data_IF_559048458337
#
_entry.id   IF_559048458337
#
_cell.length_a   1.000
_cell.length_b   1.000
_cell.length_c   1.000
_cell.angle_alpha   90.00
_cell.angle_beta   90.00
_cell.angle_gamma   90.00
#
_symmetry.space_group_name_H-M   'P 1'
#
loop_
_entity.id
_entity.type
_entity.pdbx_description
1 polymer ?
#
# COMPACT_ATOMS: atom_id res chain seq x y z
N UNK A 1 37.83 -56.68 -10.51
CA UNK A 1 37.46 -55.61 -9.28
C UNK A 1 37.54 -54.36 -10.07
N UNK A 2 36.45 -53.15 -9.68
CA UNK A 2 36.26 -52.16 -10.11
C UNK A 2 34.84 -52.13 -11.42
N UNK A 3 33.83 -52.01 -11.01
CA UNK A 3 32.39 -51.85 -11.22
C UNK A 3 32.43 -50.33 -12.11
N UNK A 4 32.11 -49.72 -12.95
CA UNK A 4 31.28 -48.80 -13.32
C UNK A 4 29.66 -48.95 -12.67
N UNK A 5 29.40 -47.91 -12.09
CA UNK A 5 27.88 -47.75 -12.16
C UNK A 5 26.78 -47.07 -13.15
N UNK A 6 26.20 -47.81 -13.96
CA UNK A 6 24.91 -47.45 -14.70
C UNK A 6 23.76 -46.24 -14.18
N UNK A 7 23.48 -45.34 -15.23
CA UNK A 7 22.77 -43.86 -14.75
C UNK A 7 21.70 -44.15 -14.46
N UNK A 8 20.56 -43.77 -13.41
CA UNK A 8 19.36 -44.11 -13.28
C UNK A 8 19.02 -43.30 -14.09
N UNK A 9 17.55 -43.40 -14.44
CA UNK A 9 16.80 -42.59 -15.89
C UNK A 9 15.99 -41.72 -14.60
N UNK A 10 15.54 -40.51 -14.73
CA UNK A 10 14.95 -39.84 -13.63
C UNK A 10 13.22 -39.66 -14.18
N UNK A 11 12.08 -40.47 -13.40
CA UNK A 11 10.69 -40.25 -14.52
C UNK A 11 9.94 -38.69 -14.03
N UNK A 12 10.02 -37.81 -15.12
CA UNK A 12 9.09 -36.75 -15.22
C UNK A 12 7.85 -37.09 -14.50
N UNK A 13 7.11 -36.38 -13.58
CA UNK A 13 6.10 -35.75 -12.68
C UNK A 13 5.86 -34.49 -12.81
N UNK A 14 4.91 -34.46 -13.82
CA UNK A 14 4.06 -33.08 -14.10
C UNK A 14 3.29 -32.84 -13.06
N UNK A 15 2.92 -31.99 -12.72
CA UNK A 15 1.83 -31.58 -11.62
C UNK A 15 1.00 -30.85 -12.38
N UNK A 16 0.08 -30.55 -12.25
CA UNK A 16 -1.15 -29.37 -13.02
C UNK A 16 -1.41 -28.56 -11.82
N UNK A 17 -1.38 -27.32 -11.94
CA UNK A 17 -1.51 -25.93 -11.23
C UNK A 17 -3.37 -25.89 -11.08
N UNK A 18 -3.75 -25.44 -9.86
CA UNK A 18 -5.24 -25.11 -9.94
C UNK A 18 -5.70 -24.10 -10.86
N UNK A 19 -6.74 -24.49 -11.14
CA UNK A 19 -8.15 -24.10 -11.79
C UNK A 19 -8.42 -22.45 -11.30
N UNK A 20 -8.43 -21.68 -11.95
CA UNK A 20 -9.34 -20.06 -11.68
C UNK A 20 -10.85 -20.34 -11.74
N UNK A 21 -11.35 -20.41 -10.74
CA UNK A 21 -12.99 -19.91 -10.59
C UNK A 21 -13.40 -18.51 -10.59
N UNK A 22 -13.82 -18.12 -12.05
CA UNK A 22 -14.66 -17.08 -12.47
C UNK A 22 -15.85 -16.94 -11.61
N UNK A 23 -16.44 -16.03 -11.01
CA UNK A 23 -17.94 -15.70 -10.58
C UNK A 23 -18.09 -14.01 -10.79
N UNK A 24 -18.91 -13.78 -11.45
CA UNK A 24 -19.45 -12.48 -11.84
C UNK A 24 -20.56 -12.06 -10.94
N UNK A 25 -20.65 -10.83 -11.03
CA UNK A 25 -21.94 -9.83 -10.62
C UNK A 25 -23.17 -9.98 -10.64
N UNK A 26 -24.40 -9.55 -9.66
CA UNK A 26 -25.52 -9.04 -10.16
C UNK A 26 -26.00 -10.01 -8.93
N UNK A 27 -27.15 -9.19 -7.97
CA UNK A 27 -27.33 -7.42 -7.98
C UNK A 27 -28.18 -7.40 -7.58
N UNK A 28 -29.56 -6.29 -6.81
CA UNK A 28 -30.95 -5.84 -6.69
C UNK A 28 -31.04 -6.00 -5.06
N UNK A 29 -30.85 -5.36 -4.23
CA UNK A 29 -31.98 -3.88 -3.90
C UNK A 29 -32.98 -4.05 -2.89
N UNK A 30 -33.36 -3.02 -2.25
CA UNK A 30 -34.20 -2.29 -1.91
C UNK A 30 -33.99 -2.13 -0.24
N UNK A 31 -34.03 -0.78 -0.19
CA UNK A 31 -34.86 0.53 -0.42
C UNK A 31 -35.76 0.73 0.79
N UNK A 32 -35.84 2.09 1.59
CA UNK A 32 -36.29 2.69 2.49
C UNK A 32 -35.82 3.35 3.88
N UNK A 33 -34.88 4.44 3.25
CA UNK A 33 -35.51 5.71 3.81
C UNK A 33 -35.95 6.37 4.87
N UNK A 34 -35.29 7.60 5.06
CA UNK A 34 -35.53 8.56 5.86
C UNK A 34 -35.81 8.80 7.25
N UNK A 35 -35.16 9.63 7.97
CA UNK A 35 -35.06 11.26 7.90
C UNK A 35 -34.41 11.11 9.52
N UNK A 36 -33.53 11.87 9.39
CA UNK A 36 -32.79 13.36 9.98
C UNK A 36 -34.13 13.85 10.65
N UNK A 37 -33.81 14.98 11.74
CA UNK A 37 -33.00 15.82 11.82
C UNK A 37 -33.00 16.34 13.62
N UNK A 38 -32.12 16.97 14.03
CA UNK A 38 -32.09 18.01 15.18
C UNK A 38 -32.84 17.67 16.52
N UNK A 39 -32.17 17.94 18.01
CA UNK A 39 -31.53 19.11 18.45
C UNK A 39 -32.32 19.50 19.26
N UNK A 40 -32.23 20.44 20.37
CA UNK A 40 -32.33 20.84 21.62
C UNK A 40 -33.36 20.47 22.77
N UNK A 41 -32.59 20.29 23.95
CA UNK A 41 -32.80 20.74 25.43
C UNK A 41 -33.65 22.42 24.85
N UNK A 42 -34.43 22.91 26.24
CA UNK A 42 -34.00 24.02 27.22
C UNK A 42 -34.59 23.37 28.56
N UNK A 43 -34.37 23.66 29.54
CA UNK A 43 -34.78 23.70 31.16
C UNK A 43 -35.08 25.34 30.85
N UNK A 44 -36.28 25.34 32.13
CA UNK A 44 -36.47 26.46 33.13
C UNK A 44 -37.41 26.18 34.34
N UNK A 45 -37.47 27.02 35.56
CA UNK A 45 -37.51 26.99 36.77
C UNK A 45 -39.13 27.83 36.60
N UNK A 46 -39.82 27.72 37.66
CA UNK A 46 -40.71 28.80 38.45
C UNK A 46 -41.46 27.55 39.79
N UNK A 47 -41.72 27.39 41.03
CA UNK A 47 -41.90 28.31 42.25
C UNK A 47 -43.59 28.52 42.21
N UNK A 48 -44.03 28.29 43.64
CA UNK A 48 -44.86 28.91 44.30
C UNK A 48 -46.33 28.42 44.72
N UNK A 49 -46.88 28.61 45.60
CA UNK A 49 -48.20 28.82 46.72
C UNK A 49 -49.45 28.44 46.85
N UNK A 50 -49.10 28.08 47.74
CA UNK A 50 -50.01 27.55 49.33
C UNK A 50 -51.46 28.77 48.45
N UNK A 51 -52.57 27.56 49.80
CA UNK A 51 -53.87 28.25 50.28
C UNK A 51 -55.12 28.00 49.88
N UNK A 52 -56.19 27.71 50.03
CA UNK A 52 -56.50 27.11 51.91
C UNK A 52 -58.28 26.84 51.82
N UNK A 53 -58.34 26.05 51.89
CA UNK A 53 -59.46 25.81 53.50
C UNK A 53 -61.01 25.68 53.51
N UNK A 54 -61.93 24.58 53.10
CA UNK A 54 -63.27 24.78 54.21
C UNK A 54 -63.38 23.29 54.24
N UNK A 55 -63.51 22.79 55.47
CA UNK A 55 -64.27 21.99 56.08
C UNK A 55 -65.78 22.14 56.50
N UNK A 56 -66.90 21.67 57.02
CA UNK A 56 -66.80 19.91 58.16
C UNK A 56 -68.13 19.72 57.58
N UNK A 57 -68.53 18.69 58.01
CA UNK A 57 -69.16 18.02 59.34
C UNK A 57 -69.69 17.05 59.61
N UNK A 58 -68.85 15.58 60.62
CA UNK A 58 -69.73 15.28 61.39
C UNK A 58 -70.74 14.32 61.11
N UNK A 59 -70.60 12.98 61.44
CA UNK A 59 -71.45 12.03 62.51
C UNK A 59 -70.57 11.11 63.78
N UNK A 60 -70.85 11.75 64.42
CA UNK A 60 -70.49 10.78 66.00
C UNK A 60 -71.39 9.23 65.99
N UNK A 61 -70.24 8.96 67.17
CA UNK A 61 -71.27 7.65 68.04
C UNK A 61 -70.82 6.08 67.18
N UNK A 62 -70.13 5.10 68.30
CA UNK A 62 -69.83 5.22 69.82
C UNK A 62 -68.70 4.03 69.55
N UNK A 63 -67.96 3.95 70.78
CA UNK A 63 -66.98 3.07 71.21
C UNK A 63 -68.10 1.68 71.86
N UNK A 64 -67.37 0.40 71.75
CA UNK A 64 -66.94 0.42 73.66
C UNK A 64 -65.43 0.14 73.73
N UNK A 65 -64.65 0.27 74.42
CA UNK A 65 -63.32 -0.34 74.72
C UNK A 65 -63.42 -2.10 74.63
N UNK A 66 -62.00 -2.88 74.18
CA UNK A 66 -61.88 -4.04 75.26
C UNK A 66 -60.57 -4.68 73.99
N UNK A 67 -59.37 -4.67 74.35
CA UNK A 67 -58.52 -5.13 73.57
C UNK A 67 -56.92 -5.17 72.60
N UNK A 68 -56.44 -4.06 73.25
CA UNK A 68 -55.01 -5.00 73.33
C UNK A 68 -54.53 -5.13 71.77
N UNK A 69 -53.95 -4.03 71.37
CA UNK A 69 -51.85 -4.22 71.26
C UNK A 69 -51.90 -5.52 70.90
N UNK A 70 -51.39 -5.76 69.57
CA UNK A 70 -50.46 -7.27 69.03
C UNK A 70 -51.13 -7.26 67.65
N UNK A 71 -51.46 -7.04 66.67
CA UNK A 71 -51.78 -7.33 65.12
C UNK A 71 -50.53 -5.91 64.65
N UNK A 72 -50.53 -4.74 64.96
CA UNK A 72 -49.76 -3.76 64.29
C UNK A 72 -48.30 -3.85 63.85
N UNK A 73 -47.62 -4.42 64.73
CA UNK A 73 -46.01 -4.64 65.14
C UNK A 73 -46.35 -5.83 63.81
N UNK A 74 -46.54 -7.21 63.72
CA UNK A 74 -46.60 -7.79 62.59
C UNK A 74 -46.27 -7.37 61.26
N UNK A 75 -47.45 -6.34 61.11
CA UNK A 75 -47.21 -5.70 59.38
C UNK A 75 -46.27 -4.65 59.23
N UNK A 76 -45.99 -3.90 60.12
CA UNK A 76 -45.30 -3.23 59.83
C UNK A 76 -43.66 -4.03 59.73
N UNK A 77 -43.29 -4.86 60.13
CA UNK A 77 -42.04 -5.99 60.28
C UNK A 77 -41.82 -6.27 58.77
N UNK A 78 -43.68 -6.94 58.67
CA UNK A 78 -43.49 -7.81 56.82
C UNK A 78 -42.80 -6.21 55.89
N UNK A 79 -43.85 -4.88 56.02
CA UNK A 79 -43.58 -3.90 55.10
C UNK A 79 -42.39 -3.66 54.83
N UNK A 80 -41.52 -3.28 56.37
CA UNK A 80 -39.80 -3.03 56.33
C UNK A 80 -39.56 -4.44 55.78
N UNK A 81 -39.29 -5.34 55.98
CA UNK A 81 -38.91 -6.80 55.56
C UNK A 81 -38.63 -6.94 53.51
N UNK A 82 -40.33 -6.38 53.02
CA UNK A 82 -40.20 -6.28 51.66
C UNK A 82 -39.71 -5.05 51.21
N UNK A 83 -39.56 -3.80 52.26
CA UNK A 83 -38.90 -3.04 51.42
C UNK A 83 -37.21 -2.61 51.54
N UNK A 84 -37.02 -3.15 52.40
CA UNK A 84 -35.59 -4.01 52.13
C UNK A 84 -35.03 -5.22 50.99
N UNK A 85 -35.79 -6.01 50.96
CA UNK A 85 -35.93 -6.81 49.61
C UNK A 85 -35.83 -6.15 48.30
N UNK A 86 -36.60 -5.31 48.34
CA UNK A 86 -36.87 -4.60 46.86
C UNK A 86 -35.76 -3.58 46.99
N UNK A 87 -34.86 -2.76 47.89
CA UNK A 87 -33.92 -2.20 47.94
C UNK A 87 -32.35 -2.56 47.27
N UNK A 88 -32.36 -4.46 48.27
CA UNK A 88 -31.28 -5.40 47.73
C UNK A 88 -31.69 -5.34 46.04
N UNK A 89 -32.79 -5.58 45.31
CA UNK A 89 -33.02 -6.06 44.27
C UNK A 89 -32.86 -5.15 43.21
N UNK A 90 -33.13 -3.72 43.61
CA UNK A 90 -32.62 -2.60 43.36
C UNK A 90 -31.20 -2.58 43.30
N UNK A 91 -30.17 -2.58 43.78
CA UNK A 91 -28.91 -2.27 44.19
C UNK A 91 -28.25 -3.50 43.43
N UNK A 92 -28.66 -4.75 43.47
CA UNK A 92 -28.09 -5.79 42.66
C UNK A 92 -28.51 -5.30 41.12
N UNK A 93 -29.63 -5.05 40.58
CA UNK A 93 -29.84 -4.49 39.08
C UNK A 93 -29.03 -3.09 38.63
N UNK A 94 -28.49 -2.44 40.00
CA UNK A 94 -27.83 -1.17 39.53
C UNK A 94 -26.15 -1.88 39.24
N UNK A 95 -25.88 -2.78 40.21
CA UNK A 95 -24.76 -3.57 39.96
C UNK A 95 -24.19 -4.22 38.86
N UNK A 96 -25.53 -5.11 38.07
CA UNK A 96 -25.90 -5.63 37.25
C UNK A 96 -25.67 -4.91 35.80
N UNK A 97 -26.13 -3.50 35.94
CA UNK A 97 -26.56 -2.17 34.50
C UNK A 97 -24.74 -1.76 34.43
N UNK A 98 -24.64 -1.74 35.56
CA UNK A 98 -22.72 -0.98 35.68
C UNK A 98 -21.78 -2.00 35.07
N UNK A 99 -21.44 -3.46 35.64
CA UNK A 99 -20.88 -4.37 34.94
C UNK A 99 -21.49 -4.75 33.54
N UNK A 100 -22.91 -4.41 33.07
CA UNK A 100 -22.61 -4.91 31.83
C UNK A 100 -22.58 -3.57 30.76
N UNK A 101 -22.61 -2.37 31.25
CA UNK A 101 -21.80 -0.98 30.43
C UNK A 101 -20.60 -1.50 30.42
N UNK A 102 -19.99 -1.65 31.51
CA UNK A 102 -18.52 -1.58 31.77
C UNK A 102 -17.98 -3.03 30.99
N UNK A 103 -18.93 -3.90 30.46
CA UNK A 103 -18.46 -5.08 30.27
C UNK A 103 -18.07 -4.80 28.11
N UNK A 104 -19.56 -3.84 27.42
CA UNK A 104 -19.45 -3.44 26.24
C UNK A 104 -18.42 -2.30 26.48
N UNK A 105 -18.35 -1.35 26.99
CA UNK A 105 -17.14 -0.03 26.77
C UNK A 105 -15.99 -1.15 26.52
N UNK A 106 -15.50 -2.40 27.26
CA UNK A 106 -14.04 -2.92 27.31
C UNK A 106 -14.32 -3.48 26.04
N UNK A 107 -15.01 -4.35 25.69
CA UNK A 107 -15.34 -5.18 23.97
C UNK A 107 -15.13 -3.69 23.27
N UNK A 108 -15.63 -2.64 23.29
CA UNK A 108 -15.41 -1.25 21.94
C UNK A 108 -14.15 -1.27 22.25
N UNK A 109 -13.29 -1.15 23.27
CA UNK A 109 -12.05 -1.07 23.44
C UNK A 109 -11.19 -1.62 22.72
N UNK A 110 -11.18 -2.92 23.06
CA UNK A 110 -10.87 -4.50 22.62
C UNK A 110 -11.12 -4.23 20.90
N UNK A 111 -12.29 -4.24 20.57
CA UNK A 111 -12.43 -3.90 18.93
C UNK A 111 -11.63 -2.57 18.17
N UNK A 112 -11.82 -1.68 18.85
CA UNK A 112 -10.45 -1.01 18.34
C UNK A 112 -9.21 -1.34 18.23
N UNK A 113 -8.93 -1.87 19.80
CA UNK A 113 -7.28 -2.20 19.60
C UNK A 113 -7.03 -3.14 18.79
N UNK A 114 -8.19 -3.74 18.46
CA UNK A 114 -7.97 -4.87 17.22
C UNK A 114 -7.83 -4.26 15.34
N UNK A 115 -9.00 -3.63 15.61
CA UNK A 115 -8.64 -2.50 14.10
C UNK A 115 -7.70 -2.15 14.32
N UNK A 116 -7.14 -0.85 15.19
CA UNK A 116 -5.69 0.12 14.89
C UNK A 116 -4.18 -1.46 14.95
N UNK A 117 -4.54 -2.39 15.28
CA UNK A 117 -3.50 -3.47 15.18
C UNK A 117 -3.48 -3.54 13.94
N UNK A 118 -4.44 -4.38 13.44
CA UNK A 118 -4.65 -4.91 11.65
C UNK A 118 -4.14 -3.55 10.83
N UNK A 119 -4.83 -2.56 11.05
CA UNK A 119 -4.37 -1.09 10.27
C UNK A 119 -2.90 -0.83 10.13
N UNK A 120 -2.11 -0.98 11.62
CA UNK A 120 -0.95 -0.98 12.09
C UNK A 120 -0.35 -1.86 11.10
N UNK A 121 -0.40 -3.13 11.19
CA UNK A 121 0.20 -4.67 10.38
C UNK A 121 0.28 -4.35 8.90
N UNK A 122 -1.16 -4.15 8.63
CA UNK A 122 -0.96 -3.67 7.05
C UNK A 122 -0.35 -2.55 6.79
N UNK A 123 -0.84 -1.23 7.37
CA UNK A 123 1.03 -0.40 6.84
C UNK A 123 2.20 -1.04 7.01
N UNK A 124 2.29 -1.39 7.39
CA UNK A 124 3.52 -1.68 7.87
C UNK A 124 3.78 -3.25 6.84
N UNK A 125 3.00 -3.87 6.00
CA UNK A 125 3.02 -4.54 5.49
C UNK A 125 3.41 -3.95 4.19
N UNK A 126 2.43 -2.61 3.86
CA UNK A 126 2.96 -2.45 2.82
C UNK A 126 4.35 -0.97 2.47
N UNK A 127 4.62 -1.04 3.71
CA UNK A 127 6.35 -0.24 3.49
C UNK A 127 7.05 -1.12 3.41
N UNK A 128 6.98 -2.42 3.90
CA UNK A 128 7.95 -4.14 3.65
C UNK A 128 7.60 -3.92 1.97
N UNK A 129 6.58 -3.76 1.40
CA UNK A 129 6.78 -4.21 0.21
C UNK A 129 7.09 -2.82 -0.87
N UNK A 130 6.95 -1.73 -0.16
CA UNK A 130 7.36 -0.40 -1.13
C UNK A 130 9.46 -0.70 -0.68
N UNK A 131 10.09 -1.27 -0.05
CA UNK A 131 11.21 -1.39 0.45
C UNK A 131 11.56 -2.79 -0.54
N UNK A 132 10.84 -3.40 -0.65
CA UNK A 132 10.93 -4.76 -1.48
C UNK A 132 11.01 -4.49 -2.78
N UNK A 133 10.22 -3.63 -3.30
CA UNK A 133 10.42 -2.67 -5.17
C UNK A 133 11.43 -1.98 -4.76
N UNK A 134 11.77 -1.36 -4.06
CA UNK A 134 12.97 -0.57 -4.54
C UNK A 134 14.28 -1.45 -4.36
N UNK A 135 14.32 -2.31 -3.76
CA UNK A 135 15.36 -2.92 -3.56
C UNK A 135 15.79 -3.99 -5.05
N UNK A 136 14.46 -4.74 -5.75
CA UNK A 136 14.38 -5.17 -6.51
C UNK A 136 15.24 -4.41 -7.79
N UNK A 137 14.27 -3.43 -7.72
CA UNK A 137 14.49 -2.10 -8.81
C UNK A 137 16.60 -1.83 -8.94
N UNK A 138 16.66 -1.67 -7.89
CA UNK A 138 18.23 -1.33 -7.43
C UNK A 138 19.34 -2.28 -7.91
N UNK A 139 18.68 -3.71 -7.76
CA UNK A 139 19.34 -4.82 -8.05
C UNK A 139 19.54 -4.71 -9.50
N UNK A 140 18.06 -5.06 -10.48
CA UNK A 140 18.10 -4.52 -11.64
C UNK A 140 18.90 -3.95 -12.23
N UNK A 141 19.19 -2.33 -12.01
CA UNK A 141 20.13 -1.28 -12.08
C UNK A 141 21.28 -2.01 -12.06
N UNK A 142 21.85 -2.52 -10.47
CA UNK A 142 23.03 -2.61 -10.56
C UNK A 142 23.36 -3.98 -11.65
N UNK A 143 22.63 -4.76 -11.69
CA UNK A 143 23.09 -5.98 -12.56
C UNK A 143 23.24 -5.55 -14.28
N UNK A 144 22.07 -4.79 -14.66
CA UNK A 144 22.24 -4.26 -15.85
C UNK A 144 23.61 -2.85 -16.16
N UNK A 145 24.30 -2.17 -14.79
CA UNK A 145 25.40 -1.82 -15.34
C UNK A 145 26.77 -2.46 -15.03
N UNK A 146 26.47 -4.06 -14.56
CA UNK A 146 27.39 -4.65 -14.67
C UNK A 146 27.80 -5.66 -15.57
N UNK A 147 26.41 -5.35 -16.20
CA UNK A 147 26.50 -6.68 -17.76
C UNK A 147 27.04 -5.59 -19.00
N UNK A 148 26.85 -4.22 -18.95
CA UNK A 148 27.44 -3.38 -19.76
C UNK A 148 28.90 -3.24 -19.35
N UNK A 149 29.73 -3.34 -18.11
CA UNK A 149 30.52 -2.84 -18.28
C UNK A 149 31.79 -4.50 -18.45
N UNK A 150 30.45 -5.58 -18.29
CA UNK A 150 31.68 -6.60 -18.99
C UNK A 150 31.57 -6.66 -20.18
N UNK A 151 30.71 -6.28 -20.96
CA UNK A 151 30.22 -5.97 -22.46
C UNK A 151 31.37 -5.21 -23.37
N UNK A 152 31.39 -4.16 -22.24
CA UNK A 152 32.52 -2.94 -22.72
C UNK A 152 34.24 -3.64 -22.23
N UNK A 153 34.59 -4.76 -21.35
CA UNK A 153 35.65 -4.86 -21.13
C UNK A 153 36.35 -6.13 -21.93
N UNK A 154 35.13 -6.57 -22.63
CA UNK A 154 35.50 -7.79 -23.51
C UNK A 154 35.20 -7.44 -25.34
N UNK A 155 34.91 -6.33 -25.35
CA UNK A 155 35.14 -5.57 -26.89
C UNK A 155 36.91 -5.32 -27.10
N UNK A 156 37.48 -4.31 -26.02
CA UNK A 156 39.24 -3.87 -26.27
C UNK A 156 39.55 -5.33 -26.85
N UNK A 157 39.19 -6.93 -26.19
CA UNK A 157 39.84 -8.03 -25.88
C UNK A 157 39.41 -8.78 -27.37
N UNK A 158 38.35 -8.81 -27.86
CA UNK A 158 37.69 -10.02 -28.53
C UNK A 158 37.45 -8.85 -30.26
N UNK A 159 37.64 -8.15 -30.15
CA UNK A 159 36.65 -7.44 -31.51
C UNK A 159 38.43 -7.46 -32.90
N UNK A 160 37.83 -8.38 -34.21
CA UNK A 160 38.16 -7.98 -35.25
C UNK A 160 37.32 -7.16 -36.16
N UNK A 161 37.06 -5.81 -36.26
CA UNK A 161 36.69 -4.78 -36.57
C UNK A 161 35.94 -5.15 -38.04
N UNK A 162 36.87 -6.08 -38.78
CA UNK A 162 36.78 -6.97 -40.23
C UNK A 162 35.45 -7.22 -40.03
N UNK A 163 34.36 -7.68 -38.74
CA UNK A 163 32.83 -8.28 -39.05
C UNK A 163 32.20 -7.61 -39.03
N UNK A 164 31.95 -6.59 -38.40
CA UNK A 164 30.98 -5.49 -37.97
C UNK A 164 30.96 -4.49 -39.49
N UNK A 165 32.16 -4.01 -39.73
CA UNK A 165 31.67 -3.22 -41.25
C UNK A 165 31.67 -3.97 -42.41
N UNK A 166 31.58 -5.32 -42.48
CA UNK A 166 31.31 -6.15 -43.32
C UNK A 166 29.33 -6.49 -43.59
N UNK A 167 29.01 -5.85 -42.37
CA UNK A 167 27.21 -6.09 -42.08
C UNK A 167 26.02 -4.69 -42.34
N UNK A 168 27.05 -3.98 -41.72
CA UNK A 168 26.03 -2.64 -41.81
C UNK A 168 25.88 -1.70 -42.88
N UNK A 169 24.35 -0.94 -42.74
CA UNK A 169 24.51 -0.38 -44.07
C UNK A 169 25.39 1.41 -43.87
N UNK A 170 26.35 1.31 -45.00
CA UNK A 170 27.02 2.66 -45.29
C UNK A 170 26.88 3.78 -45.57
N UNK A 171 24.95 3.92 -45.66
CA UNK A 171 25.02 4.80 -46.96
C UNK A 171 25.03 6.30 -46.18
N UNK A 172 25.59 7.31 -46.97
CA UNK A 172 25.73 8.61 -46.33
C UNK A 172 24.39 9.04 -45.71
N UNK A 173 23.52 9.25 -46.28
CA UNK A 173 22.21 9.70 -45.90
C UNK A 173 21.77 8.93 -44.35
N UNK A 174 21.72 7.96 -44.13
CA UNK A 174 21.52 7.39 -43.01
C UNK A 174 22.30 7.56 -41.87
N UNK A 175 23.55 7.32 -42.15
CA UNK A 175 24.49 7.38 -40.84
C UNK A 175 24.81 9.41 -41.00
N UNK A 176 24.72 10.22 -41.20
CA UNK A 176 24.39 11.83 -41.64
C UNK A 176 23.10 11.82 -40.31
N UNK A 177 22.24 11.41 -40.85
CA UNK A 177 20.84 11.09 -39.91
C UNK A 177 21.03 10.56 -38.49
N UNK A 178 21.67 9.62 -38.59
CA UNK A 178 22.05 9.29 -37.55
C UNK A 178 23.10 10.34 -36.46
N UNK A 179 23.76 10.58 -36.81
CA UNK A 179 24.36 12.11 -36.26
C UNK A 179 24.00 12.85 -36.02
N UNK A 180 23.02 13.55 -36.88
CA UNK A 180 21.80 14.44 -36.52
C UNK A 180 21.28 14.14 -34.97
N UNK A 181 20.20 13.08 -35.01
CA UNK A 181 19.76 12.39 -34.07
C UNK A 181 20.36 12.23 -33.03
N UNK A 182 21.77 12.03 -32.70
CA UNK A 182 22.37 12.22 -31.65
C UNK A 182 22.84 13.81 -30.91
N UNK A 183 22.93 14.37 -32.43
CA UNK A 183 23.55 16.14 -31.96
C UNK A 183 22.11 16.55 -31.03
N UNK A 184 20.96 16.04 -31.57
CA UNK A 184 19.64 16.66 -31.46
C UNK A 184 19.49 16.20 -29.94
N UNK A 185 19.52 15.12 -29.20
CA UNK A 185 19.35 14.62 -27.44
C UNK A 185 19.21 13.50 -27.96
N UNK A 186 19.87 12.73 -26.92
CA UNK A 186 19.43 10.91 -26.74
C UNK A 186 18.45 11.70 -25.01
N UNK A 187 17.44 10.40 -25.38
CA UNK A 187 16.06 10.24 -24.48
C UNK A 187 15.73 9.22 -23.94
N UNK A 188 14.95 8.91 -23.19
CA UNK A 188 14.74 7.37 -23.25
C UNK A 188 13.77 6.62 -24.05
N UNK A 189 12.95 7.84 -24.88
CA UNK A 189 11.88 7.65 -25.85
C UNK A 189 12.93 7.05 -27.36
N UNK A 190 14.24 7.98 -27.52
CA UNK A 190 14.74 7.55 -28.68
C UNK A 190 15.60 6.60 -28.02
N UNK A 191 16.25 6.10 -26.96
CA UNK A 191 17.02 4.69 -26.91
C UNK A 191 17.28 4.02 -27.57
N UNK A 192 15.99 3.01 -27.57
CA UNK A 192 15.77 2.12 -28.47
C UNK A 192 16.05 2.29 -30.01
N UNK A 193 15.45 3.05 -30.41
CA UNK A 193 15.67 3.33 -31.75
C UNK A 193 16.95 3.83 -32.22
N UNK A 194 17.91 4.71 -31.28
CA UNK A 194 19.20 4.55 -31.65
C UNK A 194 20.18 3.63 -31.71
N UNK A 195 19.65 2.42 -30.15
CA UNK A 195 20.44 1.23 -30.69
C UNK A 195 20.55 0.40 -31.41
N UNK A 196 19.11 0.34 -32.35
CA UNK A 196 18.44 -0.21 -33.22
C UNK A 196 19.23 0.32 -33.83
N UNK A 197 19.35 1.38 -34.69
CA UNK A 197 19.91 2.31 -35.88
C UNK A 197 21.92 2.06 -36.18
N UNK A 198 22.15 1.91 -34.57
CA UNK A 198 23.32 1.92 -34.38
C UNK A 198 23.95 0.23 -34.88
N UNK A 199 23.07 -0.96 -35.17
CA UNK A 199 23.39 -1.98 -35.14
C UNK A 199 23.13 -2.22 -36.57
N UNK A 200 22.66 -1.56 -36.99
CA UNK A 200 21.91 -1.96 -38.34
C UNK A 200 23.09 -0.79 -39.79
N UNK A 201 24.11 -0.01 -38.79
CA UNK A 201 24.54 1.15 -39.47
C UNK A 201 26.38 0.61 -39.61
N UNK A 202 27.01 0.93 -40.95
CA UNK A 202 28.65 0.96 -40.44
C UNK A 202 29.03 2.62 -40.45
N UNK A 203 29.41 2.92 -39.70
CA UNK A 203 29.62 3.97 -38.90
C UNK A 203 31.30 4.06 -38.83
N UNK A 204 32.51 3.33 -39.19
CA UNK A 204 33.63 3.52 -38.79
C UNK A 204 34.32 5.00 -39.41
N UNK A 205 33.62 5.56 -40.33
CA UNK A 205 33.77 6.57 -40.78
C UNK A 205 33.52 8.17 -39.94
N UNK A 206 32.40 7.79 -38.85
CA UNK A 206 31.53 9.20 -38.41
C UNK A 206 31.59 8.97 -37.05
N UNK A 207 32.93 7.99 -36.54
CA UNK A 207 33.12 7.86 -35.21
C UNK A 207 33.21 9.86 -34.53
N UNK A 208 35.04 10.24 -35.38
CA UNK A 208 34.83 11.20 -34.82
C UNK A 208 33.59 12.69 -34.59
N UNK A 209 32.70 12.37 -35.97
CA UNK A 209 31.76 13.35 -35.87
C UNK A 209 30.66 12.83 -34.60
N UNK A 210 30.20 11.17 -34.16
CA UNK A 210 29.54 11.00 -33.32
C UNK A 210 30.18 11.50 -32.04
N UNK A 211 31.20 11.74 -32.04
CA UNK A 211 31.94 11.75 -30.40
C UNK A 211 31.42 12.94 -30.09
N UNK A 212 31.84 14.02 -31.15
CA UNK A 212 31.30 15.60 -31.04
C UNK A 212 30.37 15.87 -30.91
N UNK A 213 29.40 14.74 -32.41
CA UNK A 213 27.86 15.46 -31.92
C UNK A 213 27.13 14.85 -30.27
N UNK A 214 27.58 13.54 -29.84
CA UNK A 214 27.58 13.17 -28.13
C UNK A 214 27.90 14.53 -27.25
N UNK A 215 29.02 14.76 -26.92
CA UNK A 215 29.46 16.04 -26.69
C UNK A 215 28.87 17.13 -26.71
N UNK A 216 28.30 17.67 -28.06
CA UNK A 216 27.67 18.81 -28.00
C UNK A 216 26.03 18.46 -27.43
N UNK A 217 25.67 17.76 -27.87
CA UNK A 217 24.24 17.38 -26.72
C UNK A 217 24.10 18.02 -25.80
N UNK A 218 22.92 18.65 -25.37
CA UNK A 218 22.27 19.06 -24.18
C UNK A 218 21.85 17.87 -23.01
N UNK A 219 23.17 17.46 -22.54
CA UNK A 219 22.72 15.97 -21.42
C UNK A 219 21.72 16.93 -20.37
N UNK A 220 20.69 15.58 -19.78
CA UNK A 220 19.97 15.94 -18.62
C UNK A 220 20.27 14.52 -17.79
N UNK A 221 20.14 14.82 -16.13
CA UNK A 221 20.62 14.02 -15.59
C UNK A 221 19.78 12.46 -15.93
N UNK A 222 18.21 13.10 -16.11
CA UNK A 222 17.22 11.73 -16.35
C UNK A 222 17.57 11.08 -17.83
N UNK A 223 18.18 11.99 -18.60
CA UNK A 223 18.84 10.45 -20.00
C UNK A 223 20.24 9.66 -20.09
N UNK A 224 20.97 10.54 -18.85
CA UNK A 224 22.36 9.73 -18.95
C UNK A 224 22.27 7.92 -19.08
N UNK A 225 21.31 7.64 -18.30
CA UNK A 225 21.53 6.08 -18.60
C UNK A 225 21.14 5.25 -20.04
N UNK A 226 19.84 6.43 -21.00
CA UNK A 226 19.91 6.37 -22.32
C UNK A 226 21.04 6.31 -23.12
N UNK A 227 21.90 7.47 -22.43
CA UNK A 227 23.93 8.05 -22.98
C UNK A 227 24.06 7.22 -23.16
N UNK A 228 24.79 6.65 -22.01
CA UNK A 228 25.19 5.34 -21.41
C UNK A 228 24.81 4.10 -22.18
N UNK A 229 23.73 3.31 -22.69
CA UNK A 229 24.01 2.51 -22.94
C UNK A 229 24.13 2.78 -25.03
N UNK A 230 23.76 3.80 -25.47
CA UNK A 230 24.28 4.32 -26.67
C UNK A 230 25.39 4.20 -26.73
N UNK A 231 26.27 4.91 -26.31
CA UNK A 231 27.72 4.95 -25.83
C UNK A 231 28.59 3.78 -25.41
N UNK A 232 27.85 2.89 -24.94
CA UNK A 232 28.03 1.23 -24.72
C UNK A 232 28.16 0.25 -25.97
N UNK A 233 27.05 0.72 -26.64
CA UNK A 233 26.74 -0.17 -28.02
C UNK A 233 27.89 0.46 -29.05
N UNK A 234 28.15 1.64 -29.08
CA UNK A 234 29.37 2.37 -30.26
C UNK A 234 30.50 1.81 -29.42
N UNK A 235 30.92 1.96 -28.25
CA UNK A 235 32.14 1.29 -27.82
C UNK A 235 32.67 -0.35 -28.39
N UNK A 236 31.59 -1.07 -27.95
CA UNK A 236 31.49 -2.75 -28.59
C UNK A 236 31.50 -2.96 -29.61
N UNK A 237 31.22 -1.72 -30.80
CA UNK A 237 31.23 -2.08 -32.11
C UNK A 237 32.18 -1.38 -32.43
N UNK A 238 32.79 -0.50 -32.00
CA UNK A 238 33.95 0.44 -32.89
C UNK A 238 35.19 0.88 -31.47
N UNK A 239 36.06 0.18 -31.83
CA UNK A 239 37.57 0.48 -30.78
C UNK A 239 37.99 1.63 -30.45
N UNK A 240 38.29 2.81 -31.84
CA UNK A 240 38.29 4.13 -31.60
C UNK A 240 37.54 4.87 -31.15
N UNK A 241 35.95 4.43 -30.77
CA UNK A 241 35.09 5.55 -30.29
C UNK A 241 35.33 6.05 -28.75
N UNK A 242 36.04 5.39 -28.04
CA UNK A 242 36.55 5.37 -26.61
C UNK A 242 37.51 6.54 -26.42
N UNK A 243 38.28 6.45 -27.27
CA UNK A 243 39.68 6.79 -27.67
C UNK A 243 39.72 8.36 -28.12
N UNK A 244 38.60 8.83 -29.47
CA UNK A 244 37.79 9.76 -29.48
C UNK A 244 36.67 10.92 -28.44
N UNK A 245 36.43 10.27 -27.71
CA UNK A 245 35.09 10.34 -27.32
C UNK A 245 35.82 11.09 -25.47
N UNK A 246 36.38 10.60 -25.07
CA UNK A 246 37.21 11.14 -23.58
C UNK A 246 37.71 12.01 -24.13
N UNK A 247 38.51 12.63 -24.37
CA UNK A 247 39.55 14.14 -25.19
C UNK A 247 38.52 15.32 -25.34
N UNK A 248 37.42 14.46 -25.89
CA UNK A 248 35.98 15.54 -26.32
C UNK A 248 34.87 16.34 -25.04
N UNK A 249 34.84 15.01 -24.42
CA UNK A 249 33.93 14.96 -22.87
C UNK A 249 35.40 16.07 -22.65
N UNK A 250 36.40 15.73 -22.31
CA UNK A 250 36.88 16.47 -20.65
C UNK A 250 37.50 17.82 -21.08
N UNK A 251 36.90 18.40 -22.59
CA UNK A 251 36.91 19.72 -23.01
C UNK A 251 35.67 20.43 -22.39
N UNK A 252 34.36 19.55 -22.05
CA UNK A 252 33.66 20.60 -21.58
C UNK A 252 33.40 20.96 -20.46
#
# INVERSE_FOLDING_TARGET
SSSEPKAAASVSKKNPGPKSRKLAAGGRTRDLEQSSVQNSRPGASASAQIKSKKEPQQRKSQTPAATAVSRVHGTAKVLEAQAVLQAQKEKERQLQFEEEHKEVENRRKEEQARKEKIQKEEELARLRELSRLERKQWLEDCARRSQLRIANQNSTTLLDESSVVKKGDASLKKCTGFVKKLRAGISEDNCEQLLREAEGLSLSRYITEIANAIAESKIRSSDVDSIVRVCSSLHTNYREFSSTLGPVLGKL
#
